data_IF_707785230950
#
_entry.id   IF_707785230950
#
_cell.length_a   1.000
_cell.length_b   1.000
_cell.length_c   1.000
_cell.angle_alpha   90.00
_cell.angle_beta   90.00
_cell.angle_gamma   90.00
#
_symmetry.space_group_name_H-M   'P 1'
#
loop_
_entity.id
_entity.type
_entity.pdbx_description
1 polymer ?
#
# COMPACT_ATOMS: atom_id res chain seq x y z
N UNK A 1 -10.22 -9.79 17.25
CA UNK A 1 -9.04 -9.15 17.37
C UNK A 1 -8.09 -10.27 15.78
N UNK A 2 -7.27 -9.39 15.12
CA UNK A 2 -7.13 -9.57 14.19
C UNK A 2 -5.81 -10.63 14.26
N UNK A 3 -5.18 -11.38 13.43
CA UNK A 3 -4.55 -12.48 13.37
C UNK A 3 -3.38 -11.59 12.70
N UNK A 4 -3.40 -11.14 11.66
CA UNK A 4 -2.71 -10.56 10.86
C UNK A 4 -2.86 -9.03 10.67
N UNK A 5 -2.07 -7.93 10.93
CA UNK A 5 -2.35 -6.42 10.82
C UNK A 5 -1.04 -6.05 9.17
N UNK A 6 -1.66 -5.40 8.74
CA UNK A 6 -0.76 -4.25 7.59
C UNK A 6 -0.86 -3.39 7.92
N UNK A 7 0.01 -2.35 8.44
CA UNK A 7 0.14 -0.76 8.21
C UNK A 7 0.60 -0.25 7.57
N UNK A 8 0.02 0.32 6.32
CA UNK A 8 0.57 0.84 5.47
C UNK A 8 0.94 2.51 5.75
N UNK A 9 2.26 2.70 5.17
CA UNK A 9 3.11 4.84 5.37
C UNK A 9 2.80 4.69 3.53
N UNK A 10 1.80 5.18 3.11
CA UNK A 10 2.57 6.50 1.76
C UNK A 10 3.06 7.54 1.42
N UNK A 11 4.54 7.62 1.49
CA UNK A 11 5.41 8.72 1.83
C UNK A 11 5.45 9.01 0.26
N UNK A 12 4.81 10.57 0.10
CA UNK A 12 4.78 11.16 -1.52
C UNK A 12 5.65 11.98 -1.49
N UNK A 13 7.04 11.91 -1.83
CA UNK A 13 7.90 13.22 -2.34
C UNK A 13 8.53 13.43 -3.43
N UNK A 14 7.19 12.80 -4.17
CA UNK A 14 6.98 13.48 -5.79
C UNK A 14 6.36 15.13 -5.75
N UNK A 15 6.68 15.50 -7.17
CA UNK A 15 5.24 16.95 -7.02
C UNK A 15 4.25 16.76 -7.85
N UNK A 16 3.33 15.63 -7.61
CA UNK A 16 2.41 15.49 -7.54
C UNK A 16 1.50 14.92 -6.45
N UNK A 17 -0.03 15.35 -6.77
CA UNK A 17 -0.92 14.64 -5.75
C UNK A 17 -0.94 13.28 -6.26
N UNK A 18 -0.99 12.26 -5.39
CA UNK A 18 -1.69 11.01 -5.26
C UNK A 18 -2.94 10.76 -5.61
N UNK A 19 -3.91 10.80 -6.11
CA UNK A 19 -5.26 10.47 -6.82
C UNK A 19 -5.50 8.81 -6.70
N UNK A 20 -6.11 8.83 -5.51
CA UNK A 20 -6.53 7.34 -5.59
C UNK A 20 -7.76 7.18 -6.69
N UNK A 21 -7.12 5.61 -7.44
CA UNK A 21 -8.29 5.24 -7.75
C UNK A 21 -9.22 4.30 -7.36
N UNK A 22 -10.71 3.87 -7.70
CA UNK A 22 -11.64 3.23 -7.11
C UNK A 22 -11.35 1.56 -7.26
N UNK A 23 -10.54 1.44 -7.98
CA UNK A 23 -10.36 0.13 -8.42
C UNK A 23 -8.76 -0.46 -7.12
N UNK A 24 -8.59 0.16 -6.53
CA UNK A 24 -8.27 -0.25 -5.43
C UNK A 24 -8.90 -1.33 -4.13
N UNK A 25 -8.28 -2.25 -4.21
CA UNK A 25 -9.37 -3.65 -3.39
C UNK A 25 -8.12 -4.35 -2.48
N UNK A 26 -8.90 -5.40 -1.81
CA UNK A 26 -8.07 -6.26 -1.32
C UNK A 26 -8.61 -7.73 -1.52
N UNK A 27 -7.73 -9.01 -1.73
CA UNK A 27 -8.48 -10.21 -1.91
C UNK A 27 -8.86 -10.30 -0.37
N UNK A 28 -8.28 -10.24 0.40
CA UNK A 28 -8.06 -10.90 1.81
C UNK A 28 -8.17 -9.78 3.02
N UNK A 29 -8.92 -9.99 4.21
CA UNK A 29 -8.71 -9.20 5.04
C UNK A 29 -10.25 -7.95 4.84
N UNK A 30 -10.06 -6.76 5.49
CA UNK A 30 -11.13 -5.62 5.70
C UNK A 30 -9.84 -4.28 6.03
N UNK A 31 -10.20 -3.03 5.58
CA UNK A 31 -9.58 -1.89 5.22
C UNK A 31 -9.80 -1.46 7.21
N UNK A 32 -8.93 -0.75 7.87
CA UNK A 32 -9.35 -0.38 9.42
C UNK A 32 -9.37 0.90 9.15
N UNK A 33 -8.28 1.41 8.18
CA UNK A 33 -8.14 2.71 7.65
C UNK A 33 -7.65 2.57 6.41
N UNK A 34 -9.11 3.08 5.31
CA UNK A 34 -8.71 3.42 4.27
C UNK A 34 -8.15 4.10 3.67
N UNK A 35 -7.47 3.37 2.45
CA UNK A 35 -6.66 4.34 1.31
C UNK A 35 -7.40 5.80 0.90
N UNK A 36 -6.94 6.85 0.68
CA UNK A 36 -7.10 8.53 0.29
C UNK A 36 -6.33 8.62 -0.63
N UNK A 37 -6.42 9.79 -1.52
CA UNK A 37 -5.18 10.80 -1.86
C UNK A 37 -4.55 10.93 -0.53
N UNK A 38 -3.58 10.91 -1.69
CA UNK A 38 -1.92 11.78 -0.72
C UNK A 38 -1.43 12.69 -1.22
N UNK A 39 -1.52 14.11 -0.47
CA UNK A 39 -1.55 15.60 -0.99
C UNK A 39 0.51 15.24 -1.53
N UNK A 40 0.66 16.02 -2.73
CA UNK A 40 2.13 16.50 -2.93
C UNK A 40 3.20 16.81 -1.61
N UNK A 41 4.57 15.89 -1.70
CA UNK A 41 4.89 16.34 -0.37
C UNK A 41 4.42 15.69 1.21
N UNK A 42 3.71 14.88 0.81
CA UNK A 42 2.41 14.69 2.17
C UNK A 42 3.26 12.87 2.86
N UNK A 43 2.37 12.74 3.55
CA UNK A 43 2.34 10.94 3.61
C UNK A 43 0.93 10.90 4.60
N UNK A 44 0.77 9.53 4.26
CA UNK A 44 -0.77 8.67 4.99
C UNK A 44 -0.40 7.31 5.89
N UNK A 45 -1.20 7.02 6.47
CA UNK A 45 -1.01 5.86 7.23
C UNK A 45 -2.16 4.97 6.65
N UNK A 46 -2.30 3.97 6.40
CA UNK A 46 -3.36 3.38 6.28
C UNK A 46 -3.51 1.93 6.48
N UNK A 47 -4.29 0.90 7.06
CA UNK A 47 -4.36 -0.34 7.55
C UNK A 47 -5.45 -1.22 7.13
N UNK A 48 -4.88 -2.55 6.82
CA UNK A 48 -5.35 -3.48 6.55
C UNK A 48 -5.72 -4.94 7.55
N UNK A 49 -6.43 -5.43 8.09
CA UNK A 49 -6.44 -6.36 9.25
C UNK A 49 -7.03 -7.22 8.48
N UNK A 50 -6.53 -8.82 8.91
CA UNK A 50 -7.29 -10.08 8.74
C UNK A 50 -8.86 -10.29 9.23
N UNK A 51 -9.59 -10.59 8.29
CA UNK A 51 -11.28 -10.56 8.95
C UNK A 51 -11.80 -11.97 9.16
N UNK A 52 -10.92 -13.10 9.00
CA UNK A 52 -11.02 -14.21 8.39
C UNK A 52 -10.47 -15.56 9.61
N UNK A 53 -10.99 -16.59 9.29
CA UNK A 53 -10.20 -17.91 10.08
C UNK A 53 -9.33 -18.43 8.94
N UNK A 54 -8.05 -18.07 9.77
CA UNK A 54 -6.78 -18.99 8.96
C UNK A 54 -6.12 -17.59 7.59
N UNK A 55 -7.10 -16.36 7.40
CA UNK A 55 -6.88 -15.76 6.59
C UNK A 55 -5.90 -14.53 6.75
N UNK A 56 -5.20 -14.19 5.87
CA UNK A 56 -3.86 -13.03 6.11
C UNK A 56 -4.94 -11.58 5.22
N UNK A 57 -4.09 -11.02 5.58
CA UNK A 57 -4.56 -9.15 4.91
C UNK A 57 -3.63 -8.88 3.38
N UNK A 58 -4.20 -9.15 2.57
CA UNK A 58 -3.73 -8.74 1.26
C UNK A 58 -4.90 -8.03 0.55
N UNK A 59 -4.09 -7.08 -0.37
CA UNK A 59 -4.38 -5.89 -1.49
C UNK A 59 -3.47 -5.27 -2.39
N UNK A 60 -4.16 -4.21 -3.31
CA UNK A 60 -3.36 -3.25 -4.02
C UNK A 60 -3.92 -2.06 -3.61
N UNK A 61 -3.26 -1.15 -3.80
CA UNK A 61 -4.10 0.06 -3.90
C UNK A 61 -2.89 0.99 -5.07
N UNK A 62 -4.30 1.47 -5.91
CA UNK A 62 -3.78 2.17 -7.00
C UNK A 62 -3.68 3.22 -6.75
N UNK A 63 -3.02 4.00 -7.40
CA UNK A 63 -2.66 5.40 -7.42
C UNK A 63 -2.07 6.58 -9.22
N UNK A 64 -3.25 7.01 -9.12
CA UNK A 64 -3.03 7.78 -10.62
C UNK A 64 -1.88 9.32 -10.36
N UNK A 65 -1.02 9.54 -11.25
CA UNK A 65 -0.28 10.90 -11.73
C UNK A 65 -0.53 11.29 -12.79
N UNK A 66 -0.37 12.68 -13.30
CA UNK A 66 -0.49 13.08 -14.41
C UNK A 66 -0.14 12.67 -15.61
N UNK A 67 0.94 11.26 -15.33
CA UNK A 67 1.48 10.72 -16.64
C UNK A 67 1.57 9.61 -16.57
N UNK A 68 1.20 8.87 -15.57
CA UNK A 68 0.74 7.02 -15.33
C UNK A 68 0.28 6.59 -14.13
N UNK A 69 0.39 5.69 -13.38
CA UNK A 69 -0.34 4.70 -12.80
C UNK A 69 1.17 4.35 -11.55
N UNK A 70 0.63 4.27 -10.42
CA UNK A 70 1.39 3.59 -9.12
C UNK A 70 0.07 2.64 -9.06
N UNK A 71 0.85 1.56 -8.73
CA UNK A 71 0.33 0.21 -8.08
C UNK A 71 1.20 -0.07 -6.62
N UNK A 72 0.45 -0.27 -5.63
CA UNK A 72 1.27 -0.86 -3.74
C UNK A 72 0.74 -1.86 -3.96
N UNK A 73 1.26 -3.02 -4.03
CA UNK A 73 0.91 -4.23 -3.30
C UNK A 73 1.49 -4.88 -1.91
N UNK A 74 0.75 -4.98 -0.96
CA UNK A 74 1.44 -6.03 0.07
C UNK A 74 0.44 -7.47 0.27
N UNK A 75 0.68 -7.54 1.21
CA UNK A 75 0.29 -9.32 1.67
C UNK A 75 1.39 -9.72 2.86
N UNK A 76 0.58 -10.01 4.09
CA UNK A 76 0.64 -10.75 5.55
C UNK A 76 -0.05 -11.91 5.17
N UNK A 77 0.76 -12.76 4.81
CA UNK A 77 -0.14 -14.19 4.91
C UNK A 77 -0.38 -14.78 5.95
N UNK A 78 -1.45 -16.20 6.31
CA UNK A 78 -2.03 -16.63 7.57
C UNK A 78 -0.45 -17.49 7.60
N UNK A 79 -0.16 -18.03 6.67
CA UNK A 79 0.96 -19.14 6.75
C UNK A 79 1.74 -18.48 5.62
N UNK A 80 3.24 -17.95 5.54
CA UNK A 80 4.06 -17.73 4.59
C UNK A 80 4.80 -16.76 5.17
N UNK A 81 5.51 -15.75 4.13
CA UNK A 81 6.47 -14.52 4.25
C UNK A 81 5.84 -13.76 3.68
N UNK A 82 5.65 -12.35 4.29
CA UNK A 82 5.35 -11.16 4.07
C UNK A 82 6.04 -10.69 2.52
N UNK A 83 5.06 -10.13 1.36
CA UNK A 83 5.52 -9.57 0.37
C UNK A 83 4.86 -8.35 0.20
N UNK A 84 5.44 -7.74 -0.58
CA UNK A 84 5.29 -6.11 -0.81
C UNK A 84 6.14 -5.61 -1.89
N UNK A 85 5.42 -5.03 -3.27
CA UNK A 85 6.10 -4.95 -4.14
C UNK A 85 5.56 -3.08 -4.19
N UNK A 86 5.62 -2.33 -5.57
CA UNK A 86 5.49 -0.88 -5.78
C UNK A 86 6.14 -1.11 -6.75
N UNK A 87 5.39 -0.46 -8.45
CA UNK A 87 5.76 -0.25 -9.62
C UNK A 87 4.89 0.74 -9.95
N UNK A 88 5.08 1.19 -11.12
CA UNK A 88 4.72 2.62 -12.16
C UNK A 88 4.69 2.58 -13.52
N UNK A 89 3.76 2.89 -14.25
CA UNK A 89 3.96 3.14 -15.73
C UNK A 89 4.33 4.56 -15.87
N UNK A 90 4.53 5.21 -14.66
CA UNK A 90 4.79 6.98 -14.98
C UNK A 90 6.53 6.82 -14.82
N UNK A 91 6.57 7.57 -16.23
CA UNK A 91 7.86 8.16 -16.50
C UNK A 91 8.94 8.79 -15.37
N UNK A 92 7.70 10.01 -14.75
CA UNK A 92 8.25 10.85 -14.28
C UNK A 92 8.49 10.70 -12.62
N UNK A 93 8.19 9.38 -12.50
CA UNK A 93 7.74 8.85 -10.96
C UNK A 93 9.01 7.91 -10.68
N UNK A 94 9.98 7.44 -9.71
CA UNK A 94 10.31 6.24 -9.17
C UNK A 94 9.21 5.98 -8.09
N UNK A 95 9.49 4.82 -7.47
CA UNK A 95 8.48 3.92 -6.24
C UNK A 95 9.42 2.67 -5.71
N UNK A 96 9.36 2.85 -3.98
CA UNK A 96 10.06 1.74 -3.52
C UNK A 96 8.96 1.54 -2.37
N UNK A 97 9.47 -0.11 -1.90
CA UNK A 97 9.12 -0.37 -1.00
C UNK A 97 9.51 -1.33 0.17
N UNK A 98 9.48 -0.79 1.17
CA UNK A 98 10.35 -1.09 2.16
C UNK A 98 9.44 -1.82 3.44
N UNK A 99 9.34 -3.36 3.18
CA UNK A 99 8.36 -3.75 4.13
C UNK A 99 9.33 -4.68 5.51
N UNK A 100 8.08 -4.49 6.51
CA UNK A 100 8.66 -5.61 7.86
C UNK A 100 8.56 -6.99 7.86
N UNK A 101 8.63 -7.80 8.58
CA UNK A 101 8.56 -9.19 8.86
C UNK A 101 7.53 -9.12 9.95
N UNK A 102 6.49 -10.33 10.51
CA UNK A 102 6.49 -10.49 11.54
C UNK A 102 4.78 -10.26 11.18
N UNK A 103 4.07 -10.57 12.16
CA UNK A 103 2.04 -10.59 11.98
C UNK A 103 1.35 -9.18 12.36
N UNK A 104 2.50 -8.38 12.97
CA UNK A 104 1.86 -6.71 12.49
C UNK A 104 3.13 -6.15 11.82
N UNK A 105 2.70 -6.34 9.98
CA UNK A 105 3.81 -6.05 9.51
C UNK A 105 3.50 -4.40 9.04
N UNK A 106 5.10 -3.79 8.96
CA UNK A 106 4.76 -2.63 8.38
C UNK A 106 5.39 -2.34 6.95
N UNK A 107 4.92 -1.63 6.49
CA UNK A 107 5.44 -1.67 4.89
C UNK A 107 5.37 0.07 4.75
N UNK A 108 6.41 1.06 4.28
CA UNK A 108 6.33 2.17 3.51
C UNK A 108 6.99 2.02 1.90
N UNK A 109 5.76 2.95 1.28
CA UNK A 109 6.23 3.04 0.01
C UNK A 109 6.48 4.42 -0.18
N UNK A 110 7.52 4.42 -1.22
CA UNK A 110 7.93 6.08 -1.17
C UNK A 110 8.16 6.27 -2.58
N UNK A 111 7.34 7.14 -2.95
CA UNK A 111 7.13 7.66 -4.27
C UNK A 111 8.01 9.05 -4.29
N UNK A 112 8.96 9.13 -5.32
CA UNK A 112 9.76 10.21 -5.56
C UNK A 112 9.70 10.91 -7.04
N UNK A 113 9.74 12.06 -6.92
CA UNK A 113 10.63 12.19 -8.75
C UNK A 113 11.76 11.44 -9.07
N UNK A 114 11.68 11.53 -10.56
CA UNK A 114 12.98 11.16 -11.21
C UNK A 114 13.50 11.59 -11.68
#
# INVERSE_FOLDING_TARGET
MSAREVHITVINVSSFELQLESKTYLNHGEWILTPTNVPEGGNLNFRADSDGFATGAEGSIFYTVPDGEIKLYFDDPYVGSNAFAATTSSPSVSVQAVGSSGNVCKVMYVITNK
#
